data_IF_890696582307
#
_entry.id   IF_890696582307
#
_cell.length_a   1.000
_cell.length_b   1.000
_cell.length_c   1.000
_cell.angle_alpha   90.00
_cell.angle_beta   90.00
_cell.angle_gamma   90.00
#
_symmetry.space_group_name_H-M   'P 1'
#
loop_
_entity.id
_entity.type
_entity.pdbx_description
1 polymer ?
#
# COMPACT_ATOMS: atom_id res chain seq x y z
N UNK A 1 -12.20 -9.85 6.29
CA UNK A 1 -11.57 -9.71 5.21
C UNK A 1 -11.03 -7.86 4.36
N UNK A 2 -10.16 -8.28 4.50
CA UNK A 2 -9.32 -6.53 4.10
C UNK A 2 -10.39 -6.12 2.45
N UNK A 3 -10.89 -4.62 2.75
CA UNK A 3 -11.35 -3.99 1.87
C UNK A 3 -10.47 -3.80 0.61
N UNK A 4 -10.42 -3.62 -0.69
CA UNK A 4 -9.43 -3.48 -1.55
C UNK A 4 -9.20 -2.03 -2.25
N UNK A 5 -8.80 -0.85 -1.70
CA UNK A 5 -8.56 0.43 -2.53
C UNK A 5 -8.89 0.59 -3.53
N UNK A 6 -7.62 -0.46 -4.06
CA UNK A 6 -7.29 0.00 -5.24
C UNK A 6 -6.69 -1.20 -5.95
N UNK A 7 -7.39 -1.49 -7.26
CA UNK A 7 -6.41 -2.71 -7.96
C UNK A 7 -5.97 -2.15 -9.63
N UNK A 8 -5.32 -2.31 -9.65
CA UNK A 8 -4.16 -1.40 -10.97
C UNK A 8 -3.24 -2.48 -11.39
N UNK A 9 -3.06 -2.98 -12.97
CA UNK A 9 -1.91 -3.59 -13.46
C UNK A 9 -1.90 -5.03 -12.76
N UNK A 10 -2.75 -5.48 -11.89
CA UNK A 10 -2.93 -6.62 -10.64
C UNK A 10 -1.83 -6.59 -9.80
N UNK A 11 -2.04 -5.35 -9.72
CA UNK A 11 -1.35 -5.62 -7.99
C UNK A 11 -2.95 -4.62 -7.43
N UNK A 12 -3.40 -5.47 -6.00
CA UNK A 12 -3.89 -5.44 -4.83
C UNK A 12 -3.53 -4.29 -3.76
N UNK A 13 -3.90 -3.24 -3.83
CA UNK A 13 -3.59 -2.78 -2.59
C UNK A 13 -4.96 -2.80 -1.26
N UNK A 14 -4.63 -2.34 -0.24
CA UNK A 14 -5.70 -3.14 1.09
C UNK A 14 -5.12 -2.30 2.71
N UNK A 15 -5.38 -2.28 3.71
CA UNK A 15 -5.41 -1.78 4.88
C UNK A 15 -6.04 -3.44 5.57
N UNK A 16 -5.35 -4.13 6.86
CA UNK A 16 -5.56 -5.20 7.58
C UNK A 16 -6.33 -3.92 8.50
N UNK A 17 -7.82 -4.80 8.95
CA UNK A 17 -8.80 -4.04 9.91
C UNK A 17 -8.29 -3.90 11.13
N UNK A 18 -6.93 -5.05 11.46
CA UNK A 18 -6.51 -5.15 13.15
C UNK A 18 -4.79 -4.58 13.32
N UNK A 19 -4.36 -4.18 12.11
CA UNK A 19 -3.14 -3.43 12.32
C UNK A 19 -3.19 -1.64 12.45
N UNK A 20 -4.01 -1.74 14.01
CA UNK A 20 -4.89 -0.18 14.37
C UNK A 20 -3.38 0.49 15.02
N UNK A 21 -3.06 -0.15 15.51
CA UNK A 21 -1.83 0.00 16.44
C UNK A 21 -0.37 0.78 15.91
N UNK A 22 -0.53 0.37 14.64
CA UNK A 22 0.74 0.83 13.57
C UNK A 22 0.74 2.03 12.81
N UNK A 23 1.79 2.87 12.64
CA UNK A 23 1.61 4.08 11.58
C UNK A 23 0.81 3.71 10.35
N UNK A 24 0.69 4.58 9.51
CA UNK A 24 0.21 5.41 8.23
C UNK A 24 0.84 4.07 7.19
N UNK A 25 0.04 3.31 6.52
CA UNK A 25 0.79 2.04 6.22
C UNK A 25 -0.13 1.77 4.80
N UNK A 26 0.13 0.71 3.68
CA UNK A 26 -0.26 0.01 2.66
C UNK A 26 0.02 -1.39 2.49
N UNK A 27 -0.88 -2.37 2.58
CA UNK A 27 0.12 -3.27 1.75
C UNK A 27 -0.45 -3.56 0.48
N UNK A 28 0.57 -3.89 -0.50
CA UNK A 28 0.32 -4.71 -2.07
C UNK A 28 0.38 -6.45 -2.23
N UNK A 29 -0.34 -7.05 -3.17
CA UNK A 29 -0.47 -7.99 -3.74
C UNK A 29 -0.05 -8.13 -4.88
N UNK A 30 0.49 -8.55 -5.63
CA UNK A 30 0.50 -9.17 -7.14
C UNK A 30 1.12 -10.81 -7.20
N UNK A 31 0.28 -11.72 -8.22
CA UNK A 31 0.67 -12.88 -7.73
C UNK A 31 1.00 -13.53 -6.39
N UNK A 32 2.35 -13.99 -6.22
CA UNK A 32 2.99 -14.45 -5.47
C UNK A 32 3.81 -13.48 -4.66
N UNK A 33 4.03 -12.22 -5.12
CA UNK A 33 4.75 -11.01 -4.76
C UNK A 33 3.73 -9.93 -3.81
N UNK A 34 4.40 -9.73 -2.31
CA UNK A 34 3.33 -8.94 -1.36
C UNK A 34 4.57 -8.01 -0.94
N UNK A 35 3.69 -6.71 -0.20
CA UNK A 35 4.73 -6.12 0.38
C UNK A 35 4.18 -4.97 1.29
N UNK A 36 4.73 -4.46 2.19
CA UNK A 36 3.98 -3.78 3.03
C UNK A 36 4.93 -2.08 3.18
N UNK A 37 4.34 -1.01 2.86
CA UNK A 37 4.86 0.37 3.15
C UNK A 37 4.39 1.27 4.18
N UNK A 38 5.14 1.80 4.88
CA UNK A 38 4.44 2.68 5.18
C UNK A 38 4.35 4.17 4.74
N UNK A 39 3.31 4.93 4.97
CA UNK A 39 3.42 6.15 4.12
C UNK A 39 3.41 7.13 4.95
N UNK A 40 4.53 8.60 4.95
CA UNK A 40 5.03 8.99 5.29
C UNK A 40 3.84 10.39 4.97
N UNK A 41 2.89 11.19 5.20
CA UNK A 41 2.43 11.61 4.36
C UNK A 41 2.23 13.45 4.21
N UNK A 42 3.49 13.97 5.60
CA UNK A 42 4.20 15.30 5.92
C UNK A 42 5.94 15.14 5.68
N UNK A 43 5.92 14.23 4.35
CA UNK A 43 7.21 13.96 3.66
C UNK A 43 7.14 13.99 2.45
N UNK A 44 6.10 13.08 2.27
CA UNK A 44 5.45 12.53 0.64
C UNK A 44 6.27 11.61 0.65
N UNK A 45 6.94 10.37 1.50
CA UNK A 45 7.72 9.54 1.33
C UNK A 45 7.11 8.37 1.19
N UNK A 46 7.76 7.27 1.27
CA UNK A 46 7.23 5.81 1.29
C UNK A 46 8.74 4.86 1.38
N UNK A 47 8.73 4.38 2.61
CA UNK A 47 9.52 3.20 3.71
C UNK A 47 9.31 1.43 3.19
N UNK A 48 10.28 0.85 3.08
CA UNK A 48 9.81 -0.36 2.62
C UNK A 48 9.69 -0.93 4.21
N UNK A 49 8.55 -1.95 4.36
CA UNK A 49 8.52 -2.52 5.92
C UNK A 49 8.99 -3.55 5.65
N UNK A 50 8.18 -4.65 4.54
CA UNK A 50 8.02 -5.99 4.82
C UNK A 50 8.43 -5.94 3.08
N UNK A 51 8.33 -7.30 2.02
CA UNK A 51 8.37 -7.82 0.60
C UNK A 51 8.92 -9.19 0.60
N UNK A 52 8.30 -10.02 -0.17
CA UNK A 52 8.37 -11.32 -0.44
C UNK A 52 8.10 -11.39 -2.06
N UNK A 53 9.06 -12.22 -2.75
CA UNK A 53 9.09 -12.54 -4.21
C UNK A 53 8.81 -11.09 -4.70
N UNK A 54 9.18 -9.82 -4.44
CA UNK A 54 9.10 -8.53 -4.67
C UNK A 54 10.39 -8.36 -5.71
N UNK A 55 10.55 -8.81 -7.06
CA UNK A 55 11.77 -8.68 -7.78
C UNK A 55 12.18 -6.84 -8.16
N UNK A 56 13.11 -6.72 -8.61
CA UNK A 56 13.51 -5.28 -8.83
C UNK A 56 12.53 -4.48 -9.62
N UNK A 57 11.92 -4.88 -10.24
CA UNK A 57 11.03 -4.68 -11.86
C UNK A 57 9.85 -4.34 -10.75
N UNK A 58 9.31 -5.25 -10.01
CA UNK A 58 7.80 -5.59 -9.11
C UNK A 58 8.04 -4.22 -8.56
N UNK A 59 9.22 -4.22 -7.50
CA UNK A 59 9.19 -3.43 -6.43
C UNK A 59 9.11 -1.47 -7.00
N UNK A 60 9.98 -1.65 -8.36
CA UNK A 60 9.44 0.18 -9.16
C UNK A 60 8.22 -0.31 -9.33
N UNK A 61 7.12 -0.97 -9.66
CA UNK A 61 6.16 -0.84 -10.52
C UNK A 61 5.20 -0.34 -9.14
N UNK A 62 5.29 -0.88 -8.53
CA UNK A 62 3.89 -0.65 -6.95
C UNK A 62 4.37 0.27 -6.49
N UNK A 63 6.02 0.63 -6.24
CA UNK A 63 6.20 2.43 -5.80
C UNK A 63 5.73 3.21 -6.44
N UNK A 64 5.72 3.25 -7.97
CA UNK A 64 5.11 4.23 -8.93
C UNK A 64 3.41 4.37 -8.67
N UNK A 65 2.94 3.03 -8.34
CA UNK A 65 1.55 3.08 -8.04
C UNK A 65 0.84 3.58 -6.54
N UNK A 66 2.10 3.49 -5.94
CA UNK A 66 1.84 4.23 -4.45
C UNK A 66 2.09 5.63 -4.96
N UNK A 67 3.10 6.18 -5.29
CA UNK A 67 3.51 7.51 -5.67
C UNK A 67 1.72 8.09 -6.41
N UNK A 68 1.97 7.55 -7.60
CA UNK A 68 0.56 7.98 -8.27
C UNK A 68 -1.01 7.95 -7.68
N UNK A 69 -1.00 7.12 -6.92
CA UNK A 69 -2.43 7.30 -5.92
C UNK A 69 -2.07 7.51 -4.30
N UNK A 70 -1.31 8.02 -4.10
CA UNK A 70 -0.74 8.78 -2.66
C UNK A 70 -1.67 9.44 -1.88
N UNK A 71 -2.06 10.36 -2.23
CA UNK A 71 -3.18 11.14 -1.79
C UNK A 71 -4.74 10.18 -1.23
N UNK A 72 -5.33 9.47 -2.60
CA UNK A 72 -6.42 8.71 -2.58
C UNK A 72 -6.02 7.57 -1.35
N UNK A 73 -4.64 6.95 -0.81
CA UNK A 73 -4.54 5.88 -0.10
C UNK A 73 -3.85 6.94 1.78
N UNK A 74 -3.83 8.05 1.27
CA UNK A 74 -3.82 8.40 2.89
C UNK A 74 -5.32 9.38 2.86
N UNK A 75 -6.16 9.43 2.48
CA UNK A 75 -7.42 9.84 2.48
C UNK A 75 -8.16 8.64 3.08
N UNK A 76 -7.91 7.53 2.32
CA UNK A 76 -8.98 6.07 2.64
C UNK A 76 -8.30 5.64 4.05
N UNK A 77 -7.10 5.99 4.14
CA UNK A 77 -6.62 5.80 5.94
C UNK A 77 -7.14 6.95 6.79
N UNK A 78 -7.21 8.01 6.65
CA UNK A 78 -8.31 9.28 7.55
C UNK A 78 -9.35 8.98 7.65
N UNK A 79 -10.05 8.10 6.65
CA UNK A 79 -11.06 8.02 6.89
C UNK A 79 -12.01 6.65 7.73
N UNK A 80 -10.96 5.84 7.43
CA UNK A 80 -10.90 4.33 7.85
C UNK A 80 -11.50 3.32 6.90
N UNK A 81 -11.02 2.96 5.76
CA UNK A 81 -11.28 2.10 4.61
C UNK A 81 -12.52 2.13 4.21
N UNK A 82 -13.85 3.50 4.14
CA UNK A 82 -14.64 3.21 3.54
C UNK A 82 -14.15 2.61 1.98
N UNK A 83 -15.38 2.59 0.90
CA UNK A 83 -15.39 1.79 0.13
C UNK A 83 -16.79 1.60 -0.32
#
# INVERSE_FOLDING_TARGET
MSPTILYIRGWRLFFYSNERDEPMHIHARKGDAECKYWLRAELYEIDEVYSYNLTPALRREIRRIIFLHFEELVEAWERGWEQ
#
